data_IF_501728764219
#
_entry.id   IF_501728764219
#
_cell.length_a   1.000
_cell.length_b   1.000
_cell.length_c   1.000
_cell.angle_alpha   90.00
_cell.angle_beta   90.00
_cell.angle_gamma   90.00
#
_symmetry.space_group_name_H-M   'P 1'
#
loop_
_entity.id
_entity.type
_entity.pdbx_description
1 polymer ?
#
# COMPACT_ATOMS: atom_id res chain seq x y z
N UNK A 1 -10.73 8.93 -30.60
CA UNK A 1 -10.04 9.71 -29.70
C UNK A 1 -9.49 8.91 -28.27
N UNK A 2 -8.06 8.89 -28.21
CA UNK A 2 -7.34 8.20 -27.14
C UNK A 2 -7.43 9.18 -25.78
N UNK A 3 -8.40 9.03 -24.86
CA UNK A 3 -8.11 9.39 -23.78
C UNK A 3 -7.18 8.93 -23.11
N UNK A 4 -5.95 9.82 -22.59
CA UNK A 4 -4.85 9.30 -21.81
C UNK A 4 -5.41 8.96 -20.35
N UNK A 5 -5.48 8.22 -19.82
CA UNK A 5 -6.16 8.02 -18.43
C UNK A 5 -4.57 8.55 -17.65
N UNK A 6 -3.73 9.10 -17.56
CA UNK A 6 -2.53 9.60 -16.84
C UNK A 6 -2.71 10.25 -15.97
N UNK A 7 -4.19 11.17 -15.92
CA UNK A 7 -4.16 12.55 -14.60
C UNK A 7 -4.92 12.20 -13.61
N UNK A 8 -5.74 10.77 -13.42
CA UNK A 8 -5.79 9.98 -12.10
C UNK A 8 -4.96 9.60 -11.15
N UNK A 9 -3.99 9.60 -11.09
CA UNK A 9 -2.64 9.05 -10.74
C UNK A 9 -1.61 10.08 -9.78
N UNK A 10 -2.24 11.00 -9.94
CA UNK A 10 -1.33 12.81 -9.10
C UNK A 10 -2.26 12.84 -8.24
N UNK A 11 -1.35 12.19 -6.96
CA UNK A 11 -1.14 13.08 -5.68
C UNK A 11 -2.75 14.05 -5.22
N UNK A 12 -3.49 13.04 -4.96
CA UNK A 12 -4.89 13.54 -3.55
C UNK A 12 -4.11 14.11 -2.14
N UNK A 13 -4.31 15.63 -2.09
CA UNK A 13 -3.23 15.84 -0.97
C UNK A 13 -4.84 15.37 0.68
N UNK A 14 -6.09 14.75 -0.09
CA UNK A 14 -6.55 14.82 1.23
C UNK A 14 -7.43 12.86 0.21
N UNK A 15 -6.87 11.99 0.70
CA UNK A 15 -7.09 10.98 0.44
C UNK A 15 -7.63 10.00 1.91
N UNK A 16 -8.62 9.09 1.67
CA UNK A 16 -8.71 8.46 3.21
C UNK A 16 -7.65 7.75 3.94
N UNK A 17 -7.08 7.94 5.29
CA UNK A 17 -6.34 7.13 5.55
C UNK A 17 -6.69 5.64 5.99
N UNK A 18 -6.25 4.57 5.59
CA UNK A 18 -6.49 3.36 5.72
C UNK A 18 -5.49 2.82 7.02
N UNK A 19 -4.16 2.98 6.54
CA UNK A 19 -3.40 2.10 7.43
C UNK A 19 -2.32 3.45 7.84
N UNK A 20 -1.73 3.01 8.97
CA UNK A 20 -0.85 3.96 9.78
C UNK A 20 0.61 3.00 9.70
N UNK A 21 1.38 3.89 9.20
CA UNK A 21 3.20 3.20 9.45
C UNK A 21 4.07 4.14 10.56
N UNK A 22 4.46 2.97 11.66
CA UNK A 22 4.78 3.90 12.79
C UNK A 22 6.82 3.20 11.89
N UNK A 23 7.56 4.41 11.99
CA UNK A 23 9.19 4.03 11.86
C UNK A 23 9.89 4.39 13.06
N UNK A 24 10.85 3.48 13.32
CA UNK A 24 11.62 3.78 14.60
C UNK A 24 11.98 5.10 14.56
N UNK A 25 12.50 5.85 15.95
CA UNK A 25 13.23 7.00 16.13
C UNK A 25 14.47 6.69 15.75
N UNK A 26 15.13 7.70 15.25
CA UNK A 26 16.46 7.82 14.60
C UNK A 26 16.51 7.40 13.53
N UNK A 27 15.28 7.15 12.39
CA UNK A 27 15.46 6.25 11.07
C UNK A 27 16.25 7.60 10.44
N UNK A 28 17.39 7.29 9.59
CA UNK A 28 17.76 8.25 8.35
C UNK A 28 16.84 8.64 7.42
N UNK A 29 17.20 9.67 7.37
CA UNK A 29 16.06 10.55 6.45
C UNK A 29 16.28 9.75 4.56
N UNK A 30 17.86 9.65 4.41
CA UNK A 30 17.61 8.53 3.39
C UNK A 30 17.11 7.48 2.84
N UNK A 31 16.52 7.03 4.38
CA UNK A 31 15.48 5.74 4.21
C UNK A 31 14.04 5.62 4.62
N UNK A 32 13.93 6.90 5.08
CA UNK A 32 12.64 6.99 4.78
C UNK A 32 12.12 8.17 3.23
N UNK A 33 13.06 8.77 3.05
CA UNK A 33 13.00 9.08 1.15
C UNK A 33 12.78 7.83 0.80
N UNK A 34 13.64 7.08 0.81
CA UNK A 34 13.80 5.76 -0.31
C UNK A 34 12.20 4.70 0.11
N UNK A 35 11.93 4.26 1.33
CA UNK A 35 10.88 3.75 1.68
C UNK A 35 9.67 4.41 1.49
N UNK A 36 9.18 5.90 1.49
CA UNK A 36 8.18 6.39 0.63
C UNK A 36 7.93 6.40 -0.39
N UNK A 37 9.35 6.52 -1.16
CA UNK A 37 9.08 6.24 -2.86
C UNK A 37 8.85 5.18 -3.32
N UNK A 38 9.02 4.05 -1.94
CA UNK A 38 9.09 2.64 -2.80
C UNK A 38 7.86 2.31 -2.86
N UNK A 39 6.79 3.40 -1.55
CA UNK A 39 5.22 3.20 -1.43
C UNK A 39 4.73 3.65 -2.66
N UNK A 40 4.88 4.66 -2.73
CA UNK A 40 4.64 5.64 -4.29
C UNK A 40 4.31 5.15 -5.62
N UNK A 41 5.43 4.91 -5.76
CA UNK A 41 6.40 3.80 -7.04
C UNK A 41 5.48 3.31 -7.45
N UNK A 42 4.80 3.60 -9.10
CA UNK A 42 4.15 2.87 -9.71
C UNK A 42 4.08 1.21 -9.71
N UNK A 43 3.56 0.19 -10.26
CA UNK A 43 3.55 -1.25 -9.84
C UNK A 43 4.71 -1.51 -10.78
N UNK A 44 4.64 -0.80 -12.29
CA UNK A 44 6.12 -0.99 -13.95
C UNK A 44 7.22 -0.55 -13.09
N UNK A 45 7.50 0.07 -12.18
CA UNK A 45 9.07 0.65 -11.25
C UNK A 45 8.76 -0.22 -10.03
N UNK A 46 8.06 -1.40 -9.37
CA UNK A 46 8.39 -2.02 -8.87
C UNK A 46 7.89 -1.69 -7.21
N UNK A 47 7.24 -0.69 -7.31
CA UNK A 47 6.26 0.16 -6.22
C UNK A 47 5.01 -0.67 -5.94
N UNK A 48 4.05 0.27 -4.85
CA UNK A 48 3.26 -0.18 -4.40
C UNK A 48 2.01 0.73 -4.77
N UNK A 49 2.06 2.07 -5.69
CA UNK A 49 1.31 2.70 -6.08
C UNK A 49 0.24 3.27 -4.81
N UNK A 50 0.72 3.30 -4.04
CA UNK A 50 -0.22 3.75 -2.46
C UNK A 50 0.10 5.39 -2.40
N UNK A 51 -0.98 5.61 -1.62
CA UNK A 51 -1.12 6.91 -1.15
C UNK A 51 -0.21 7.15 0.03
N UNK A 52 0.59 8.03 0.89
CA UNK A 52 1.43 8.65 1.61
C UNK A 52 1.35 10.20 2.11
N UNK A 53 1.25 9.94 3.29
CA UNK A 53 1.40 11.26 4.10
C UNK A 53 2.14 11.44 5.08
N UNK A 54 2.68 12.18 5.63
CA UNK A 54 3.29 11.96 6.84
C UNK A 54 2.29 12.37 8.16
N UNK A 55 2.39 12.20 9.08
CA UNK A 55 1.33 12.88 10.41
C UNK A 55 2.09 13.77 11.37
N UNK A 56 2.12 15.40 11.20
CA UNK A 56 2.68 15.99 11.72
C UNK A 56 1.98 15.67 13.27
N UNK A 57 2.48 15.23 14.51
CA UNK A 57 2.31 15.30 15.99
C UNK A 57 2.69 16.73 16.37
N UNK A 58 1.68 16.89 17.22
CA UNK A 58 2.25 18.23 18.08
C UNK A 58 3.75 18.13 18.85
N UNK A 59 3.66 16.61 19.14
CA UNK A 59 5.22 15.79 19.70
C UNK A 59 6.35 15.81 18.99
N UNK A 60 6.31 16.08 17.83
CA UNK A 60 7.56 16.12 16.52
C UNK A 60 7.67 14.71 16.33
N UNK A 61 7.30 13.78 16.27
CA UNK A 61 7.05 12.40 15.67
C UNK A 61 7.34 12.36 14.20
N UNK A 62 8.39 12.88 13.46
CA UNK A 62 8.40 12.81 12.58
C UNK A 62 8.45 11.61 11.59
N UNK A 63 8.26 10.51 12.24
CA UNK A 63 8.59 8.80 11.71
C UNK A 63 6.84 8.25 11.24
N UNK A 64 5.74 8.98 11.80
CA UNK A 64 4.58 8.46 11.45
C UNK A 64 3.94 8.64 10.06
N UNK A 65 3.05 7.51 9.25
CA UNK A 65 2.70 7.96 8.03
C UNK A 65 1.50 7.44 7.77
N UNK A 66 0.84 8.01 7.68
CA UNK A 66 -0.81 7.84 6.73
C UNK A 66 -0.72 7.02 5.62
N UNK A 67 -1.61 5.81 4.96
CA UNK A 67 -0.82 5.45 4.10
C UNK A 67 -2.74 5.18 3.38
N UNK A 68 -2.79 4.97 2.34
CA UNK A 68 -4.20 4.90 1.79
C UNK A 68 -3.99 4.64 0.28
N UNK A 69 -4.83 4.85 -0.48
CA UNK A 69 -5.13 4.34 -2.01
C UNK A 69 -5.98 4.66 -2.96
N UNK A 70 -6.21 4.70 -4.11
CA UNK A 70 -7.07 5.34 -4.66
C UNK A 70 -8.20 4.29 -5.18
N UNK A 71 -9.35 4.23 -5.02
CA UNK A 71 -11.04 3.52 -5.32
C UNK A 71 -10.13 2.65 -6.27
N UNK A 72 -9.96 2.57 -7.50
CA UNK A 72 -8.83 1.92 -8.81
C UNK A 72 -7.97 1.31 -8.34
N UNK A 73 -7.28 1.82 -7.41
CA UNK A 73 -5.89 0.63 -6.85
C UNK A 73 -6.27 -0.02 -5.69
N UNK A 74 -7.65 0.15 -4.79
CA UNK A 74 -7.97 -0.62 -4.07
C UNK A 74 -8.51 -2.27 -5.00
N UNK A 75 -9.77 -2.14 -6.09
CA UNK A 75 -10.36 -2.84 -6.59
C UNK A 75 -8.49 -3.48 -7.69
N UNK A 76 -7.80 -3.02 -8.25
CA UNK A 76 -7.16 -3.76 -8.55
C UNK A 76 -6.19 -4.92 -7.40
N UNK A 77 -5.98 -4.38 -6.45
CA UNK A 77 -5.69 -4.83 -5.43
C UNK A 77 -6.22 -6.22 -4.96
N UNK A 78 -7.69 -5.90 -4.74
CA UNK A 78 -8.84 -6.95 -4.90
C UNK A 78 -8.67 -8.21 -5.57
N UNK A 79 -8.25 -8.06 -6.88
CA UNK A 79 -8.59 -9.09 -8.09
C UNK A 79 -6.41 -9.64 -7.69
N UNK A 80 -5.67 -8.68 -7.45
CA UNK A 80 -4.08 -9.24 -7.12
C UNK A 80 -4.70 -10.38 -5.59
N UNK A 81 -5.17 -9.91 -5.01
CA UNK A 81 -4.75 -10.88 -3.44
C UNK A 81 -6.34 -12.00 -3.80
N UNK A 82 -7.01 -12.00 -4.66
CA UNK A 82 -8.51 -13.02 -4.93
C UNK A 82 -9.32 -13.40 -4.23
N UNK A 83 -9.57 -11.61 -3.65
CA UNK A 83 -11.13 -11.94 -2.92
C UNK A 83 -12.10 -12.32 -3.54
N UNK A 84 -12.98 -13.03 -3.08
CA UNK A 84 -14.46 -13.45 -2.87
C UNK A 84 -15.16 -13.18 -3.35
N UNK A 85 -16.78 -12.71 -4.03
CA UNK A 85 -17.41 -11.52 -4.08
C UNK A 85 -18.59 -12.64 -4.24
N UNK A 86 -20.22 -12.39 -4.04
CA UNK A 86 -20.97 -12.87 -4.53
C UNK A 86 -21.61 -12.03 -5.76
N UNK A 87 -21.85 -12.36 -6.95
CA UNK A 87 -22.43 -12.18 -8.37
C UNK A 87 -24.08 -12.29 -8.18
N UNK A 88 -24.30 -11.33 -9.78
CA UNK A 88 -25.80 -11.20 -9.80
C UNK A 88 -26.85 -12.71 -9.68
N UNK A 89 -25.64 -13.89 -10.20
CA UNK A 89 -26.62 -15.18 -10.01
C UNK A 89 -26.27 -15.67 -9.07
N UNK A 90 -26.03 -15.24 -7.57
CA UNK A 90 -26.00 -16.01 -6.42
C UNK A 90 -24.37 -16.85 -6.41
N UNK A 91 -23.97 -16.84 -7.20
CA UNK A 91 -22.59 -17.91 -6.96
C UNK A 91 -21.20 -16.88 -6.69
N UNK A 92 -20.44 -17.79 -5.88
CA UNK A 92 -19.29 -16.84 -4.96
C UNK A 92 -18.08 -17.01 -6.59
N UNK A 93 -17.50 -15.68 -6.55
CA UNK A 93 -16.78 -15.37 -7.83
C UNK A 93 -15.32 -14.94 -7.50
N UNK A 94 -14.30 -14.85 -7.94
CA UNK A 94 -13.14 -14.11 -7.51
C UNK A 94 -13.29 -13.04 -8.30
N UNK A 95 -12.71 -11.68 -7.41
CA UNK A 95 -12.97 -10.63 -7.73
C UNK A 95 -12.49 -10.11 -9.26
N UNK A 96 -13.00 -9.96 -10.50
CA UNK A 96 -11.32 -9.18 -11.61
C UNK A 96 -12.26 -7.64 -11.66
N UNK A 97 -11.91 -6.76 -12.08
CA UNK A 97 -12.30 -5.29 -12.57
C UNK A 97 -12.45 -5.57 -13.87
N UNK A 98 -12.41 -6.66 -14.71
CA UNK A 98 -12.26 -6.52 -16.05
C UNK A 98 -14.16 -7.16 -15.97
N UNK A 99 -14.60 -8.23 -14.69
CA UNK A 99 -15.87 -8.58 -14.49
C UNK A 99 -16.81 -7.64 -13.52
N UNK A 100 -16.45 -6.67 -13.00
CA UNK A 100 -16.92 -6.20 -11.68
C UNK A 100 -17.91 -5.80 -12.07
N UNK A 101 -18.90 -5.67 -13.05
CA UNK A 101 -20.21 -5.39 -13.19
C UNK A 101 -21.31 -6.47 -13.02
N UNK A 102 -20.73 -7.98 -13.12
CA UNK A 102 -21.12 -8.81 -12.52
C UNK A 102 -21.67 -9.43 -11.26
N UNK A 103 -20.22 -9.03 -9.84
CA UNK A 103 -21.05 -8.71 -8.60
C UNK A 103 -21.55 -8.14 -8.25
N UNK A 104 -22.58 -8.75 -6.96
CA UNK A 104 -23.77 -7.50 -5.99
C UNK A 104 -23.07 -6.39 -5.75
N UNK A 105 -23.99 -5.98 -5.52
CA UNK A 105 -23.24 -4.46 -4.42
C UNK A 105 -22.33 -3.45 -5.47
N UNK A 106 -21.97 -3.62 -7.20
CA UNK A 106 -20.97 -3.36 -7.84
C UNK A 106 -22.14 -2.17 -8.64
N UNK A 107 -22.19 -0.90 -7.55
CA UNK A 107 -23.33 0.25 -8.33
C UNK A 107 -21.91 1.02 -8.66
N UNK A 108 -22.67 2.25 -9.53
CA UNK A 108 -22.03 3.15 -10.33
C UNK A 108 -20.96 4.03 -9.06
N UNK A 109 -21.63 4.55 -8.24
CA UNK A 109 -20.41 5.19 -6.90
C UNK A 109 -19.35 4.08 -6.26
N UNK A 110 -19.55 3.03 -6.65
CA UNK A 110 -18.60 1.87 -6.48
C UNK A 110 -18.04 1.89 -4.78
N UNK A 111 -18.02 3.14 -4.57
CA UNK A 111 -17.59 3.43 -2.93
C UNK A 111 -17.32 2.33 -1.54
N UNK A 112 -18.71 1.73 -1.94
CA UNK A 112 -18.41 0.90 -0.98
C UNK A 112 -19.10 -0.64 -0.76
N UNK A 113 -18.54 -0.75 -2.47
CA UNK A 113 -18.19 -2.36 -2.75
C UNK A 113 -16.66 -2.88 -1.58
N UNK A 114 -16.05 -2.59 -1.63
CA UNK A 114 -14.74 -2.95 -0.56
C UNK A 114 -15.02 -2.15 0.45
N UNK A 115 -15.25 -3.03 1.71
CA UNK A 115 -14.91 -2.85 3.20
C UNK A 115 -13.81 -2.48 3.53
N UNK A 116 -14.11 -1.18 4.97
CA UNK A 116 -12.96 -0.94 5.59
C UNK A 116 -11.82 -1.84 6.02
N UNK A 117 -12.36 -3.14 6.30
CA UNK A 117 -11.12 -4.27 6.79
C UNK A 117 -10.54 -4.68 4.99
N UNK A 118 -11.03 -5.09 3.96
CA UNK A 118 -10.29 -5.80 3.13
C UNK A 118 -9.90 -5.02 2.27
N UNK A 119 -10.00 -3.31 2.17
CA UNK A 119 -9.23 -1.93 2.06
C UNK A 119 -7.82 -1.98 2.68
N UNK A 120 -8.12 -2.58 4.16
CA UNK A 120 -6.96 -2.57 4.98
C UNK A 120 -5.74 -3.49 4.35
N UNK A 121 -6.96 -4.97 4.55
CA UNK A 121 -6.03 -6.08 4.37
C UNK A 121 -5.64 -6.20 2.76
N UNK A 122 -5.80 -5.59 1.56
CA UNK A 122 -5.21 -5.21 1.10
C UNK A 122 -4.20 -4.26 0.56
N UNK A 123 -4.11 -2.79 1.29
CA UNK A 123 -3.10 -2.20 1.48
C UNK A 123 -1.65 -2.75 2.24
N UNK A 124 -2.35 -3.73 3.26
CA UNK A 124 -1.66 -4.64 3.70
C UNK A 124 -0.18 -5.82 2.99
N UNK A 125 -1.46 -6.40 2.16
CA UNK A 125 -0.63 -7.25 1.24
C UNK A 125 0.03 -6.81 0.45
N UNK A 126 0.01 -5.16 -0.23
CA UNK A 126 0.68 -4.63 -1.24
C UNK A 126 1.76 -4.27 -0.70
N UNK A 127 1.77 -3.37 0.41
CA UNK A 127 3.43 -3.44 1.39
C UNK A 127 3.75 -4.56 1.99
N UNK A 128 3.61 -5.18 2.78
CA UNK A 128 4.56 -6.85 2.73
C UNK A 128 5.17 -7.65 1.48
N UNK A 129 4.36 -7.53 0.37
CA UNK A 129 4.88 -7.73 -1.18
C UNK A 129 5.80 -7.15 -1.91
N UNK A 130 6.39 -5.76 -1.51
CA UNK A 130 7.35 -4.87 -1.83
C UNK A 130 8.51 -5.57 -1.72
N UNK A 131 9.56 -5.54 -2.90
CA UNK A 131 10.51 -6.56 -2.82
C UNK A 131 11.45 -5.46 -3.44
N UNK A 132 12.53 -5.96 -3.25
CA UNK A 132 14.01 -5.63 -3.74
C UNK A 132 14.02 -5.10 -5.09
N UNK A 133 14.57 -4.26 -5.88
CA UNK A 133 14.15 -4.46 -7.24
C UNK A 133 16.44 -4.52 -8.00
N UNK A 134 17.34 -3.71 -7.88
CA UNK A 134 18.53 -3.61 -7.74
C UNK A 134 19.18 -3.07 -6.47
N UNK A 135 18.35 -2.75 -5.34
CA UNK A 135 18.88 -2.69 -4.10
C UNK A 135 19.92 -3.44 -3.42
N UNK A 136 21.21 -3.30 -3.49
CA UNK A 136 21.93 -4.30 -3.05
C UNK A 136 22.19 -3.93 -0.98
N UNK A 137 21.43 -3.03 -0.76
CA UNK A 137 21.18 -2.83 0.72
C UNK A 137 20.28 -1.65 0.80
N UNK A 138 19.76 -1.29 2.21
CA UNK A 138 19.05 -0.24 2.65
C UNK A 138 19.77 0.80 2.53
N UNK A 139 19.26 2.14 1.97
CA UNK A 139 20.14 3.29 2.13
C UNK A 139 19.90 3.28 3.50
N UNK A 140 21.53 4.13 3.91
CA UNK A 140 22.06 4.40 5.35
C UNK A 140 22.07 3.59 6.16
N UNK A 141 21.64 1.97 5.72
CA UNK A 141 22.30 0.66 6.56
C UNK A 141 22.41 -0.29 5.96
N UNK A 142 24.52 -0.14 5.79
CA UNK A 142 25.29 -0.81 4.85
C UNK A 142 25.31 -2.63 5.31
N UNK A 143 24.60 -2.77 6.47
CA UNK A 143 24.40 -4.07 7.40
C UNK A 143 23.61 -4.74 6.89
N UNK A 144 22.15 -3.68 6.34
CA UNK A 144 21.08 -4.37 5.88
C UNK A 144 21.17 -4.92 3.92
N UNK A 145 21.58 -5.96 3.73
CA UNK A 145 21.73 -5.94 2.56
C UNK A 145 20.55 -6.87 1.96
N UNK A 146 20.08 -6.24 0.71
CA UNK A 146 19.54 -6.76 -0.03
C UNK A 146 19.88 -7.73 -1.00
N UNK A 147 18.66 -8.61 -1.76
CA UNK A 147 18.83 -9.16 -2.96
C UNK A 147 18.08 -8.94 -3.77
N UNK A 148 17.73 -9.04 -4.96
CA UNK A 148 16.49 -8.92 -6.51
C UNK A 148 15.71 -9.86 -5.21
N UNK A 149 14.58 -9.28 -5.66
CA UNK A 149 13.26 -10.15 -4.81
C UNK A 149 12.76 -10.57 -3.41
N UNK A 150 14.21 -10.09 -2.30
CA UNK A 150 13.98 -10.09 -1.13
C UNK A 150 13.04 -8.83 -0.54
N UNK A 151 11.50 -9.68 0.59
CA UNK A 151 11.22 -8.62 0.97
C UNK A 151 11.41 -7.46 1.71
N UNK A 152 11.09 -6.37 1.68
CA UNK A 152 11.06 -4.93 2.30
C UNK A 152 10.81 -5.02 3.22
N UNK A 153 9.74 -5.36 3.65
CA UNK A 153 8.91 -5.16 4.91
C UNK A 153 9.55 -6.34 6.15
N UNK A 154 10.18 -7.27 5.55
CA UNK A 154 10.66 -7.99 6.56
C UNK A 154 12.25 -8.16 6.63
N UNK A 155 12.88 -7.10 5.81
CA UNK A 155 14.32 -7.07 6.49
C UNK A 155 14.20 -5.32 7.08
N UNK A 156 13.26 -4.90 6.98
CA UNK A 156 13.43 -3.32 7.86
C UNK A 156 12.98 -3.94 9.46
N UNK A 157 12.34 -5.21 9.30
CA UNK A 157 11.76 -5.65 10.95
C UNK A 157 13.13 -6.37 11.34
N UNK A 158 13.79 -6.83 10.45
CA UNK A 158 14.94 -7.81 11.32
C UNK A 158 16.23 -7.08 11.42
N UNK A 159 16.30 -5.28 11.28
CA UNK A 159 17.16 -4.51 11.90
C UNK A 159 17.45 -4.09 13.23
N UNK A 160 18.38 -4.11 14.06
CA UNK A 160 18.07 -3.55 15.18
C UNK A 160 17.07 -2.05 15.46
N UNK A 161 16.70 -1.48 14.51
CA UNK A 161 15.73 -0.61 13.87
C UNK A 161 14.40 -1.42 14.19
N UNK A 162 14.41 -2.13 15.96
CA UNK A 162 13.52 -2.68 16.44
C UNK A 162 11.89 -1.88 16.68
N UNK A 163 11.53 -1.01 16.15
CA UNK A 163 9.89 -0.66 16.14
C UNK A 163 9.96 -0.29 14.36
N UNK A 164 10.35 -1.14 13.54
CA UNK A 164 10.26 -0.48 12.11
C UNK A 164 8.98 -1.55 11.84
N UNK A 165 8.08 -0.86 11.31
CA UNK A 165 7.19 -1.38 11.10
C UNK A 165 6.19 -2.52 12.17
N UNK A 166 6.43 -1.73 13.34
CA UNK A 166 4.95 -2.00 14.56
C UNK A 166 3.55 -0.88 13.05
N UNK A 167 3.45 -1.58 12.20
CA UNK A 167 2.20 -1.22 11.53
C UNK A 167 0.72 -1.47 12.92
N UNK A 168 0.89 -0.26 13.48
CA UNK A 168 0.17 -0.55 14.90
C UNK A 168 -1.43 -0.91 14.31
N UNK A 169 -1.74 -2.15 14.24
CA UNK A 169 -3.18 -1.78 13.62
C UNK A 169 -4.10 -1.68 15.26
N UNK A 170 -3.95 -0.57 15.05
CA UNK A 170 -5.15 -0.26 16.18
C UNK A 170 -6.80 -0.66 15.70
N UNK A 171 -7.10 -2.17 15.93
CA UNK A 171 -8.21 -2.54 15.50
C UNK A 171 -9.28 -1.90 16.29
N UNK A 172 -10.17 -0.89 16.48
CA UNK A 172 -11.26 -0.23 17.24
C UNK A 172 -12.13 -0.98 16.95
#
# INVERSE_FOLDING_TARGET
MAESWSFLDAFEPNFRPLVVIELAKGTKEETLKWFTKRIVDKKSNGGAQLLVKPLVTESGDENIYLVGASHLRLLLGAETVGLVKECNDNSMRTFTYSSRKTFKDFADDNHNFLTMAECQYIIKHELENLRAKDEKMIPGYPQAKLYPGKSIGKQCSLLPVTHCIDIGWCSW
#
